data_IF_181431926116
#
_entry.id   IF_181431926116
#
_cell.length_a   1.000
_cell.length_b   1.000
_cell.length_c   1.000
_cell.angle_alpha   90.00
_cell.angle_beta   90.00
_cell.angle_gamma   90.00
#
_symmetry.space_group_name_H-M   'P 1'
#
loop_
_entity.id
_entity.type
_entity.pdbx_description
1 polymer ?
#
# COMPACT_ATOMS: atom_id res chain seq x y z
N UNK A 1 46.53 -1.85 6.72
CA UNK A 1 45.57 -2.44 6.93
C UNK A 1 44.27 -1.43 5.77
N UNK A 2 44.13 -2.74 4.89
CA UNK A 2 43.58 -2.12 3.73
C UNK A 2 42.02 -1.97 4.19
N UNK A 3 41.10 -0.90 4.52
CA UNK A 3 39.33 -1.23 4.91
C UNK A 3 38.96 -2.13 3.22
N UNK A 4 38.78 -2.61 3.32
CA UNK A 4 37.93 -3.71 2.31
C UNK A 4 36.32 -2.56 2.37
N UNK A 5 35.99 -1.95 1.42
CA UNK A 5 34.75 -1.32 1.21
C UNK A 5 33.97 -2.74 1.37
N UNK A 6 32.62 -3.13 2.26
CA UNK A 6 31.50 -3.52 1.85
C UNK A 6 30.94 -3.02 1.17
N UNK A 7 30.61 -3.76 0.27
CA UNK A 7 29.16 -3.65 -0.71
C UNK A 7 28.24 -3.14 -0.49
N UNK A 8 27.62 -1.81 -0.57
CA UNK A 8 26.31 -1.75 0.56
C UNK A 8 25.42 -2.88 -0.03
N UNK A 9 25.05 -3.67 1.27
CA UNK A 9 24.30 -4.93 1.25
C UNK A 9 22.67 -4.48 0.86
N UNK A 10 22.20 -3.54 0.57
CA UNK A 10 21.31 -2.25 0.34
C UNK A 10 21.34 -1.68 -0.87
N UNK A 11 20.51 -1.42 -1.95
CA UNK A 11 20.24 -0.73 -3.05
C UNK A 11 19.33 0.75 -2.16
N UNK A 12 19.51 1.99 -1.98
CA UNK A 12 18.52 3.30 -2.14
C UNK A 12 17.85 3.50 -3.08
N UNK A 13 16.23 3.43 -2.64
CA UNK A 13 15.09 4.17 -3.60
C UNK A 13 16.05 5.72 -4.10
N UNK A 14 15.61 5.91 -5.58
CA UNK A 14 16.06 7.06 -6.38
C UNK A 14 15.74 8.09 -5.79
N UNK A 15 13.88 7.66 -6.04
CA UNK A 15 12.82 9.01 -5.60
C UNK A 15 12.72 9.18 -4.09
N UNK A 16 13.07 8.03 -2.96
CA UNK A 16 12.86 8.16 -1.39
C UNK A 16 13.92 7.72 -1.06
N UNK A 17 15.20 8.21 -1.26
CA UNK A 17 16.57 7.67 -0.42
C UNK A 17 16.37 7.35 1.00
N UNK A 18 15.69 7.54 1.75
CA UNK A 18 15.84 7.29 2.59
C UNK A 18 15.21 5.75 2.96
N UNK A 19 14.76 5.08 1.83
CA UNK A 19 14.11 4.18 1.83
C UNK A 19 15.21 2.88 1.02
N UNK A 20 15.48 1.76 1.41
CA UNK A 20 16.56 0.65 1.66
C UNK A 20 16.12 -0.40 1.07
N UNK A 21 15.97 -1.09 0.09
CA UNK A 21 15.90 -2.78 -0.37
C UNK A 21 17.39 -3.27 0.02
N UNK A 22 16.42 -4.39 0.66
CA UNK A 22 17.69 -5.05 1.67
C UNK A 22 18.18 -6.32 0.54
N UNK A 23 19.83 -6.49 0.43
CA UNK A 23 19.86 -7.78 -0.95
C UNK A 23 19.70 -8.81 -0.04
N UNK A 24 19.05 -9.91 -0.72
CA UNK A 24 18.50 -11.19 -0.27
C UNK A 24 20.09 -11.83 0.30
N UNK A 25 20.70 -12.95 0.56
CA UNK A 25 21.49 -13.76 0.31
C UNK A 25 21.32 -14.65 -0.82
N UNK A 26 22.98 -14.50 -1.93
CA UNK A 26 23.12 -14.92 -2.84
C UNK A 26 22.43 -14.12 -4.28
N UNK A 27 21.77 -13.10 -3.57
CA UNK A 27 21.44 -11.75 -4.87
C UNK A 27 22.44 -10.75 -5.15
N UNK A 28 22.47 -10.04 -5.90
CA UNK A 28 22.84 -8.89 -5.79
C UNK A 28 22.22 -7.92 -6.64
N UNK A 29 23.03 -6.53 -6.76
CA UNK A 29 22.65 -5.43 -7.00
C UNK A 29 21.76 -5.59 -8.28
N UNK A 30 22.65 -5.95 -9.42
CA UNK A 30 22.16 -6.29 -10.71
C UNK A 30 21.30 -6.58 -10.87
N UNK A 31 20.99 -7.82 -10.25
CA UNK A 31 19.86 -8.92 -10.49
C UNK A 31 18.18 -8.57 -9.47
N UNK A 32 18.79 -6.99 -9.00
CA UNK A 32 17.31 -6.87 -8.22
C UNK A 32 17.28 -5.06 -8.71
N UNK A 33 17.85 -4.69 -10.01
CA UNK A 33 17.98 -3.55 -9.93
C UNK A 33 16.46 -3.02 -10.87
N UNK A 34 15.92 -4.18 -11.35
CA UNK A 34 14.21 -3.82 -11.49
C UNK A 34 13.40 -3.66 -10.80
N UNK A 35 13.18 -4.76 -9.61
CA UNK A 35 12.60 -4.95 -9.08
C UNK A 35 12.39 -3.86 -8.08
N UNK A 36 14.12 -3.41 -7.27
CA UNK A 36 14.06 -1.74 -6.92
C UNK A 36 13.82 -0.29 -7.80
N UNK A 37 13.86 -0.63 -9.05
CA UNK A 37 12.74 0.33 -9.21
C UNK A 37 11.41 0.36 -9.56
N UNK A 38 10.92 -1.12 -9.59
CA UNK A 38 9.45 -1.23 -9.31
C UNK A 38 9.10 -0.76 -7.92
N UNK A 39 9.80 -0.62 -6.92
CA UNK A 39 9.20 -0.58 -5.57
C UNK A 39 9.67 1.09 -5.63
N UNK A 40 10.86 1.84 -6.80
CA UNK A 40 10.65 3.23 -6.04
C UNK A 40 9.43 3.55 -7.01
N UNK A 41 9.07 3.31 -8.12
CA UNK A 41 7.95 3.97 -8.93
C UNK A 41 6.78 4.22 -7.71
N UNK A 42 6.80 2.64 -7.02
CA UNK A 42 5.56 2.90 -6.36
C UNK A 42 5.62 3.77 -4.42
N UNK A 43 6.97 3.89 -4.73
CA UNK A 43 7.36 5.09 -2.87
C UNK A 43 6.80 6.42 -3.97
N UNK A 44 7.48 6.71 -4.95
CA UNK A 44 7.22 8.09 -5.57
C UNK A 44 5.61 8.17 -5.70
N UNK A 45 5.03 7.41 -6.48
CA UNK A 45 3.52 7.32 -6.59
C UNK A 45 2.69 8.15 -5.36
N UNK A 46 2.88 6.72 -4.29
CA UNK A 46 2.79 7.18 -3.16
C UNK A 46 3.15 8.67 -2.14
N UNK A 47 4.27 8.88 -2.37
CA UNK A 47 4.86 10.05 -2.33
C UNK A 47 4.78 10.87 -2.43
N UNK A 48 3.89 11.44 -3.56
CA UNK A 48 3.19 12.27 -4.24
C UNK A 48 1.55 12.59 -3.60
N UNK A 49 0.86 11.54 -3.08
CA UNK A 49 -0.34 11.73 -2.27
C UNK A 49 0.05 11.72 -1.04
N UNK A 50 0.97 11.36 -0.07
CA UNK A 50 1.57 11.36 1.09
C UNK A 50 2.89 12.15 1.16
N UNK A 51 2.74 13.55 0.92
CA UNK A 51 4.21 13.97 0.93
C UNK A 51 5.26 13.49 2.52
N UNK A 52 4.77 13.69 3.50
CA UNK A 52 5.38 13.09 4.50
C UNK A 52 6.01 11.45 4.51
N UNK A 53 5.69 10.87 3.65
CA UNK A 53 6.06 9.21 3.46
C UNK A 53 7.85 9.25 3.71
N UNK A 54 8.34 9.66 3.45
CA UNK A 54 9.70 9.95 3.81
C UNK A 54 10.68 10.62 5.15
N UNK A 55 9.85 11.33 5.75
CA UNK A 55 9.90 11.89 6.97
C UNK A 55 11.08 10.63 7.93
N UNK A 56 10.88 9.47 7.61
CA UNK A 56 11.50 8.15 8.13
C UNK A 56 12.14 7.35 7.53
N UNK A 57 13.35 6.75 7.58
CA UNK A 57 13.53 5.60 6.71
C UNK A 57 12.82 4.47 6.84
N UNK A 58 13.14 3.70 5.74
CA UNK A 58 12.84 2.49 5.48
C UNK A 58 13.64 1.38 5.25
N UNK A 59 13.62 -0.17 5.68
CA UNK A 59 14.07 -1.00 5.11
C UNK A 59 13.03 -2.04 5.05
N UNK A 60 13.65 -2.54 3.36
CA UNK A 60 12.64 -3.41 2.57
C UNK A 60 13.11 -4.71 2.07
N UNK A 61 12.42 -5.65 2.80
CA UNK A 61 13.05 -7.31 2.62
C UNK A 61 11.90 -7.88 1.90
N UNK A 62 12.76 -8.91 1.22
CA UNK A 62 12.02 -9.78 0.18
C UNK A 62 12.08 -11.38 1.21
N UNK A 63 11.43 -11.78 1.02
CA UNK A 63 11.43 -13.13 1.94
C UNK A 63 10.16 -14.22 0.69
N UNK A 64 10.63 -14.74 -0.20
CA UNK A 64 9.73 -15.53 -0.18
C UNK A 64 9.19 -16.99 0.70
N UNK A 65 9.65 -17.23 1.33
CA UNK A 65 8.93 -17.94 2.07
C UNK A 65 8.53 -17.43 3.48
N UNK A 66 8.10 -16.32 3.45
CA UNK A 66 7.65 -15.81 5.08
C UNK A 66 5.69 -16.06 4.57
N UNK A 67 5.30 -16.14 5.29
CA UNK A 67 3.51 -16.72 5.42
C UNK A 67 3.02 -15.34 4.98
N UNK A 68 3.23 -14.07 4.96
CA UNK A 68 2.10 -13.31 4.78
C UNK A 68 2.82 -12.07 4.38
N UNK A 69 3.11 -11.03 3.84
CA UNK A 69 3.91 -9.27 3.88
C UNK A 69 3.60 -8.55 4.74
N UNK A 70 4.40 -7.61 5.49
CA UNK A 70 3.90 -7.39 6.89
C UNK A 70 4.63 -6.20 7.16
N UNK A 71 4.07 -4.91 7.44
CA UNK A 71 4.62 -3.89 8.05
C UNK A 71 4.55 -3.89 9.72
N UNK A 72 6.42 -3.37 10.00
CA UNK A 72 6.64 -3.45 11.18
C UNK A 72 6.89 -1.79 11.38
N UNK A 73 6.28 -0.75 11.96
CA UNK A 73 6.26 0.46 11.87
C UNK A 73 7.50 0.98 13.20
N UNK A 74 7.54 0.46 14.05
CA UNK A 74 8.46 0.34 15.50
C UNK A 74 9.93 -0.20 14.94
N UNK A 75 9.89 -0.70 14.05
CA UNK A 75 11.42 -1.13 13.49
C UNK A 75 11.91 -0.15 12.24
N UNK A 76 10.85 0.21 11.33
CA UNK A 76 10.99 0.67 10.33
C UNK A 76 11.39 0.03 8.77
N UNK A 77 10.89 -1.08 8.93
CA UNK A 77 10.86 -2.18 8.23
C UNK A 77 9.23 -2.55 7.52
N UNK A 78 10.02 -3.89 6.42
CA UNK A 78 8.23 -4.49 5.43
C UNK A 78 9.11 -5.62 5.15
N UNK A 79 8.50 -6.50 5.08
CA UNK A 79 8.65 -7.70 4.64
C UNK A 79 7.70 -8.04 3.64
N UNK A 80 8.48 -8.20 2.38
CA UNK A 80 7.36 -8.94 1.22
C UNK A 80 7.32 -10.40 0.97
N UNK A 81 6.31 -10.79 0.93
CA UNK A 81 6.38 -12.44 1.03
C UNK A 81 6.67 -12.86 -0.75
N UNK A 82 7.67 -12.32 -1.18
CA UNK A 82 7.79 -12.74 -2.53
C UNK A 82 8.98 -12.57 -2.88
N UNK A 83 9.18 -13.73 -4.46
CA UNK A 83 10.58 -13.42 -4.91
C UNK A 83 10.74 -11.95 -5.69
N UNK A 84 11.51 -11.36 -5.74
CA UNK A 84 12.09 -10.31 -6.60
C UNK A 84 11.72 -9.86 -8.06
N UNK A 85 11.49 -11.13 -8.58
CA UNK A 85 10.58 -11.82 -9.86
C UNK A 85 9.87 -11.82 -10.26
N UNK A 86 8.95 -11.73 -9.17
CA UNK A 86 7.08 -11.50 -9.31
C UNK A 86 6.77 -9.83 -9.32
N UNK A 87 7.06 -9.04 -10.08
CA UNK A 87 7.13 -7.37 -9.60
C UNK A 87 5.77 -6.83 -9.46
N UNK A 88 4.65 -7.95 -10.25
CA UNK A 88 3.58 -6.98 -9.57
C UNK A 88 2.96 -7.67 -8.41
N UNK A 89 3.09 -8.90 -7.94
CA UNK A 89 3.00 -9.15 -6.41
C UNK A 89 3.66 -8.50 -5.80
N UNK A 90 5.15 -8.07 -5.80
CA UNK A 90 6.21 -7.04 -5.44
C UNK A 90 5.66 -5.93 -5.31
N UNK A 91 4.89 -5.17 -5.98
CA UNK A 91 4.80 -3.96 -5.72
C UNK A 91 3.37 -3.77 -5.29
N UNK A 92 1.98 -4.63 -5.29
CA UNK A 92 0.85 -4.81 -4.72
C UNK A 92 1.09 -4.91 -3.04
N UNK A 93 1.83 -6.07 -3.07
CA UNK A 93 2.08 -5.96 -1.49
C UNK A 93 2.89 -5.06 -0.58
N UNK A 94 4.19 -4.43 -1.76
CA UNK A 94 4.64 -2.75 -1.14
C UNK A 94 3.73 -1.99 -1.00
N UNK A 95 2.76 -1.62 -1.63
CA UNK A 95 1.59 -0.85 -1.99
C UNK A 95 0.87 -0.92 -0.40
N UNK A 96 0.23 -1.82 -0.25
CA UNK A 96 -0.12 -2.66 1.46
C UNK A 96 0.58 -2.08 2.48
N UNK A 97 1.78 -2.48 2.28
CA UNK A 97 2.41 -2.56 3.53
C UNK A 97 3.44 -0.48 3.85
N UNK A 98 3.05 -0.18 2.83
CA UNK A 98 3.76 0.99 2.78
C UNK A 98 2.32 1.95 2.86
N UNK A 99 1.34 1.62 2.93
CA UNK A 99 0.33 2.28 3.44
C UNK A 99 0.10 2.33 4.65
N UNK A 100 0.20 0.89 5.33
CA UNK A 100 0.48 1.02 6.54
C UNK A 100 1.59 1.89 7.37
N UNK A 101 2.59 1.66 7.12
CA UNK A 101 3.85 2.75 7.30
C UNK A 101 3.65 4.08 7.10
N UNK A 102 2.67 4.33 6.60
CA UNK A 102 2.01 6.13 6.01
C UNK A 102 1.62 6.73 7.36
N UNK A 103 0.82 5.35 7.96
CA UNK A 103 0.22 6.00 9.30
C UNK A 103 1.49 5.55 10.74
N UNK A 104 1.74 7.03 11.00
CA UNK A 104 2.59 6.84 11.81
C UNK A 104 2.30 6.19 13.33
N UNK A 105 1.12 5.69 13.64
CA UNK A 105 1.27 5.17 15.31
C UNK A 105 -0.04 4.02 14.74
N UNK A 106 -0.12 3.52 16.14
CA UNK A 106 -1.19 2.19 15.95
C UNK A 106 -2.85 2.89 16.12
N UNK A 107 -3.38 2.49 14.54
CA UNK A 107 -4.78 2.97 14.50
C UNK A 107 -5.49 2.14 15.81
N UNK A 108 -6.74 2.56 16.75
CA UNK A 108 -7.35 1.94 17.44
C UNK A 108 -7.84 0.68 17.25
N UNK A 109 -8.50 -0.24 18.17
CA UNK A 109 -8.43 -1.65 17.67
C UNK A 109 -10.12 -2.16 16.94
N UNK A 110 -11.31 -1.33 17.00
CA UNK A 110 -12.34 -0.84 16.46
C UNK A 110 -12.32 -0.69 14.73
N UNK A 111 -10.95 0.54 14.37
CA UNK A 111 -10.71 0.49 12.90
C UNK A 111 -9.65 -0.06 12.48
N UNK A 112 -8.87 -1.51 12.78
CA UNK A 112 -8.25 -1.65 12.33
C UNK A 112 -8.12 -2.70 10.91
N UNK A 113 -9.53 -3.17 11.23
CA UNK A 113 -10.35 -3.44 9.85
C UNK A 113 -10.37 -2.49 8.56
N UNK A 114 -10.48 -0.95 9.18
CA UNK A 114 -10.54 -0.38 8.03
C UNK A 114 -9.46 0.45 7.72
N UNK A 115 -8.47 0.24 8.35
CA UNK A 115 -6.98 0.64 7.87
C UNK A 115 -6.68 -0.76 7.21
N UNK A 116 -7.09 -1.91 7.16
CA UNK A 116 -6.98 -3.00 6.03
C UNK A 116 -7.29 -2.75 4.94
N UNK A 117 -8.48 -2.26 4.59
CA UNK A 117 -9.16 -2.19 3.70
C UNK A 117 -8.93 -1.20 2.96
N UNK A 118 -8.05 0.17 3.56
CA UNK A 118 -7.61 0.86 3.13
C UNK A 118 -6.29 0.88 2.06
N UNK A 119 -5.45 0.02 2.94
CA UNK A 119 -4.28 -1.04 2.58
C UNK A 119 -4.59 -1.27 1.61
N UNK A 120 -5.30 -2.50 1.41
CA UNK A 120 -5.66 -3.14 0.37
C UNK A 120 -6.57 -2.19 -0.86
N UNK A 121 -7.20 -1.27 -0.87
CA UNK A 121 -7.23 0.24 -1.47
C UNK A 121 -6.32 0.31 -2.03
N UNK A 122 -5.66 0.81 -1.29
CA UNK A 122 -4.13 1.05 -1.66
C UNK A 122 -2.72 0.18 -2.45
N UNK A 123 -2.96 -1.26 -2.41
CA UNK A 123 -2.87 -2.07 -3.41
C UNK A 123 -3.13 -1.93 -4.90
N UNK A 124 -4.48 -1.93 -4.89
CA UNK A 124 -5.38 -2.19 -5.77
C UNK A 124 -4.78 -0.61 -7.13
N UNK A 125 -5.23 0.65 -6.41
CA UNK A 125 -5.19 1.98 -6.69
C UNK A 125 -3.47 1.85 -7.17
N UNK A 126 -2.31 2.02 -6.61
CA UNK A 126 -0.98 1.92 -6.46
C UNK A 126 -0.52 1.12 -7.76
N UNK A 127 -0.88 -0.14 -7.61
CA UNK A 127 -0.10 -0.95 -8.94
C UNK A 127 -1.10 -0.92 -10.23
N UNK A 128 -2.35 -0.14 -10.19
CA UNK A 128 -3.36 0.97 -11.72
C UNK A 128 -2.63 1.71 -11.73
N UNK A 129 -1.67 2.69 -11.12
CA UNK A 129 -1.16 3.92 -11.41
C UNK A 129 0.10 3.68 -11.47
N UNK A 130 1.16 2.98 -11.28
CA UNK A 130 2.24 2.32 -11.55
C UNK A 130 2.13 1.64 -13.19
N UNK A 131 1.29 0.80 -13.64
CA UNK A 131 1.01 0.66 -14.70
C UNK A 131 0.63 1.59 -15.55
N UNK A 132 -0.14 2.79 -15.73
CA UNK A 132 -0.62 3.57 -16.20
C UNK A 132 0.61 5.12 -16.59
N UNK A 133 1.21 5.12 -15.38
CA UNK A 133 2.87 5.79 -15.37
C UNK A 133 3.91 4.81 -16.28
N UNK A 134 3.66 3.98 -16.05
CA UNK A 134 5.18 3.07 -17.28
C UNK A 134 4.82 3.28 -18.51
N UNK A 135 3.31 3.41 -18.72
CA UNK A 135 2.71 3.12 -20.13
C UNK A 135 3.02 5.02 -20.62
N UNK A 136 2.72 5.46 -19.86
CA UNK A 136 2.54 7.01 -20.04
C UNK A 136 4.04 7.61 -20.33
N UNK A 137 5.46 6.83 -19.77
CA UNK A 137 7.01 7.26 -20.03
C UNK A 137 7.46 6.46 -20.74
N UNK A 138 6.61 5.91 -21.70
CA UNK A 138 7.42 4.64 -22.31
C UNK A 138 8.25 3.61 -22.07
N UNK A 139 8.07 2.83 -20.74
CA UNK A 139 8.73 2.02 -20.62
C UNK A 139 8.57 0.89 -21.40
N UNK A 140 9.97 -0.01 -21.84
CA UNK A 140 9.38 -0.92 -23.19
C UNK A 140 9.91 -1.93 -22.22
N UNK A 141 9.59 -2.12 -20.85
CA UNK A 141 10.12 -3.64 -20.68
C UNK A 141 8.88 -4.84 -20.91
N UNK A 142 9.42 -6.20 -21.03
CA UNK A 142 8.47 -6.82 -21.32
C UNK A 142 8.07 -7.69 -20.59
N UNK A 143 7.16 -8.80 -20.93
CA UNK A 143 6.77 -10.45 -20.21
C UNK A 143 7.99 -11.05 -20.71
N UNK A 144 7.94 -12.68 -20.38
CA UNK A 144 8.41 -13.49 -20.94
C UNK A 144 7.76 -14.09 -22.77
N UNK A 145 6.49 -13.72 -22.27
CA UNK A 145 5.72 -13.79 -23.66
C UNK A 145 5.49 -12.32 -24.66
N UNK A 146 6.41 -11.57 -24.47
CA UNK A 146 6.46 -10.22 -24.83
C UNK A 146 5.71 -9.27 -25.14
N UNK A 147 4.63 -9.47 -23.93
CA UNK A 147 3.34 -8.45 -23.84
C UNK A 147 4.16 -6.89 -22.89
N UNK A 148 3.81 -5.64 -23.07
CA UNK A 148 4.51 -4.41 -22.38
C UNK A 148 3.83 -4.82 -20.69
N UNK A 149 5.10 -5.09 -19.84
CA UNK A 149 4.89 -5.08 -18.61
C UNK A 149 4.18 -4.00 -17.89
N UNK A 150 4.06 -3.11 -18.50
CA UNK A 150 2.90 -2.34 -17.89
C UNK A 150 1.30 -2.95 -17.41
N UNK A 151 1.05 -3.47 -18.51
CA UNK A 151 0.08 -4.65 -18.51
C UNK A 151 -0.37 -5.33 -17.74
N UNK A 152 0.66 -6.20 -16.46
CA UNK A 152 0.68 -7.19 -15.86
C UNK A 152 0.37 -6.49 -14.64
N UNK A 153 0.85 -5.33 -14.52
CA UNK A 153 0.51 -4.53 -13.02
C UNK A 153 -0.89 -4.27 -13.42
N UNK A 154 -1.63 -3.86 -14.44
CA UNK A 154 -3.53 -3.47 -14.31
C UNK A 154 -4.06 -4.87 -14.14
N UNK A 155 -3.18 -5.62 -14.82
CA UNK A 155 -4.22 -7.18 -15.05
C UNK A 155 -4.20 -7.77 -13.22
N UNK A 156 -2.70 -7.84 -12.69
CA UNK A 156 -2.51 -8.00 -11.77
C UNK A 156 -3.43 -7.42 -10.76
N UNK A 157 -4.08 -6.45 -10.54
CA UNK A 157 -4.87 -5.18 -9.77
C UNK A 157 -6.13 -5.76 -10.29
N UNK A 158 -6.71 -5.84 -11.31
CA UNK A 158 -8.12 -6.33 -11.82
C UNK A 158 -8.67 -8.16 -11.34
N UNK A 159 -7.29 -8.49 -11.48
CA UNK A 159 -7.71 -10.02 -10.97
C UNK A 159 -7.84 -10.40 -9.27
N UNK A 160 -7.11 -9.40 -8.55
CA UNK A 160 -6.81 -9.17 -7.21
C UNK A 160 -8.29 -8.19 -6.74
N UNK A 161 -9.05 -7.60 -8.06
CA UNK A 161 -10.42 -6.83 -7.60
C UNK A 161 -11.32 -7.54 -7.32
N UNK A 162 -11.39 -9.10 -8.09
CA UNK A 162 -12.58 -10.21 -8.32
C UNK A 162 -13.08 -10.50 -7.19
N UNK A 163 -14.18 -10.11 -7.19
CA UNK A 163 -15.10 -10.76 -5.45
C UNK A 163 -15.96 -11.58 -5.85
N UNK A 164 -16.02 -12.59 -4.84
CA UNK A 164 -16.89 -13.82 -4.77
C UNK A 164 -17.87 -13.84 -3.86
N UNK A 165 -17.97 -13.19 -2.67
CA UNK A 165 -18.99 -12.07 -1.76
C UNK A 165 -19.38 -10.93 -1.94
N UNK A 166 -20.99 -10.50 -1.83
CA UNK A 166 -20.75 -9.52 -2.13
C UNK A 166 -21.87 -9.25 -0.20
N UNK A 167 -21.95 -8.44 0.14
CA UNK A 167 -22.75 -7.63 1.67
C UNK A 167 -22.71 -6.34 1.84
N UNK A 168 -23.44 -6.05 2.41
CA UNK A 168 -24.25 -4.49 3.04
C UNK A 168 -23.49 -4.06 3.84
N UNK A 169 -22.93 -3.34 3.04
CA UNK A 169 -21.53 -2.11 4.15
C UNK A 169 -22.13 -1.52 5.47
N UNK A 170 -23.42 -1.46 5.08
CA UNK A 170 -24.40 -0.79 6.41
C UNK A 170 -24.91 -1.74 7.37
N UNK A 171 -24.65 -3.44 6.97
CA UNK A 171 -25.26 -4.07 8.20
C UNK A 171 -24.13 -3.76 9.47
N UNK A 172 -24.79 -4.02 10.60
CA UNK A 172 -24.03 -3.70 12.14
C UNK A 172 -23.52 -4.88 12.38
N UNK A 173 -24.21 -6.03 11.70
CA UNK A 173 -23.34 -7.45 12.24
C UNK A 173 -22.13 -8.03 11.66
N UNK A 174 -22.19 -7.02 9.86
CA UNK A 174 -20.99 -6.96 9.73
C UNK A 174 -19.84 -6.57 10.26
N UNK A 175 -19.82 -5.29 10.63
CA UNK A 175 -19.03 -4.15 11.24
C UNK A 175 -18.25 -5.17 12.69
N UNK A 176 -19.36 -5.75 13.11
CA UNK A 176 -19.15 -6.16 14.48
C UNK A 176 -18.22 -7.57 13.98
N UNK A 177 -18.56 -8.27 12.67
CA UNK A 177 -17.53 -9.41 12.32
C UNK A 177 -15.73 -8.30 12.34
N UNK A 178 -15.86 -7.21 11.67
CA UNK A 178 -15.09 -7.06 11.22
C UNK A 178 -13.96 -6.40 12.14
N UNK A 179 -14.56 -5.92 13.30
CA UNK A 179 -13.84 -5.46 14.73
C UNK A 179 -13.46 -6.70 15.52
N UNK A 180 -13.95 -8.08 15.26
CA UNK A 180 -13.38 -8.95 16.08
C UNK A 180 -12.69 -9.87 15.24
N UNK A 181 -12.48 -9.96 13.74
CA UNK A 181 -11.74 -10.43 12.54
C UNK A 181 -11.05 -9.42 11.60
N UNK A 182 -10.08 -8.60 12.07
CA UNK A 182 -9.96 -6.85 11.24
C UNK A 182 -9.31 -7.43 9.68
N UNK A 183 -9.02 -9.17 9.73
CA UNK A 183 -7.83 -9.58 8.62
C UNK A 183 -8.90 -10.56 7.95
N UNK A 184 -10.16 -10.15 7.97
CA UNK A 184 -11.28 -11.02 6.94
C UNK A 184 -10.84 -10.70 5.51
N UNK A 185 -9.77 -11.51 5.08
CA UNK A 185 -9.19 -10.56 3.38
C UNK A 185 -10.51 -10.73 2.63
N UNK A 186 -11.58 -11.34 2.28
CA UNK A 186 -12.53 -11.17 1.67
C UNK A 186 -13.39 -9.75 1.49
N UNK A 187 -13.85 -10.13 3.40
CA UNK A 187 -14.42 -8.23 3.28
C UNK A 187 -13.76 -7.56 2.96
N UNK A 188 -12.67 -7.36 3.37
CA UNK A 188 -11.85 -6.45 3.10
C UNK A 188 -11.15 -6.08 1.84
N UNK A 189 -11.36 -6.53 0.75
CA UNK A 189 -11.75 -6.89 -0.26
C UNK A 189 -12.29 -6.69 -1.25
N UNK A 190 -13.81 -6.49 -0.59
CA UNK A 190 -15.02 -6.39 -0.83
C UNK A 190 -15.56 -4.22 -0.49
N UNK A 191 -14.51 -4.18 0.66
CA UNK A 191 -14.94 -2.55 1.04
C UNK A 191 -13.75 -1.92 0.31
N UNK A 192 -12.89 -2.21 -0.19
CA UNK A 192 -11.50 -1.63 -0.96
C UNK A 192 -12.39 -1.73 -2.16
N UNK A 193 -12.75 -2.24 -2.73
CA UNK A 193 -13.75 -2.30 -3.87
C UNK A 193 -14.49 -0.81 -4.07
N UNK A 194 -15.28 -0.96 -3.01
CA UNK A 194 -16.04 0.59 -2.47
C UNK A 194 -15.67 1.64 -2.41
N UNK A 195 -14.29 1.83 -1.57
CA UNK A 195 -13.35 2.80 -1.47
C UNK A 195 -12.44 3.43 -2.93
N UNK A 196 -11.91 2.08 -3.30
CA UNK A 196 -11.34 2.77 -4.98
C UNK A 196 -12.09 3.18 -5.84
N UNK A 197 -13.34 3.57 -6.03
CA UNK A 197 -13.56 4.53 -7.07
C UNK A 197 -13.68 5.82 -6.46
N UNK A 198 -13.75 6.05 -4.63
CA UNK A 198 -13.72 7.59 -4.43
C UNK A 198 -12.36 8.07 -4.14
N UNK A 199 -11.27 7.04 -3.67
CA UNK A 199 -10.11 7.30 -4.32
C UNK A 199 -9.05 7.56 -5.52
N UNK A 200 -9.94 6.95 -6.49
CA UNK A 200 -9.36 7.50 -7.91
C UNK A 200 -10.35 8.77 -8.11
N UNK A 201 -11.37 9.16 -7.90
CA UNK A 201 -11.83 10.62 -8.43
C UNK A 201 -11.28 11.30 -7.60
N UNK A 202 -11.02 11.45 -5.96
CA UNK A 202 -10.79 11.92 -5.16
C UNK A 202 -8.97 11.90 -4.47
N UNK A 203 -7.69 11.42 -5.34
CA UNK A 203 -6.62 11.11 -5.22
C UNK A 203 -5.84 12.18 -3.93
N UNK A 204 -6.97 13.08 -3.63
CA UNK A 204 -5.97 13.96 -2.47
C UNK A 204 -6.36 13.17 -1.28
N UNK A 205 -7.44 12.67 -1.10
CA UNK A 205 -7.96 12.06 0.46
C UNK A 205 -6.57 11.01 0.55
N UNK A 206 -5.92 10.59 0.27
CA UNK A 206 -4.74 9.87 0.03
C UNK A 206 -3.87 10.50 1.68
N UNK A 207 -3.84 11.41 1.18
CA UNK A 207 -3.07 12.93 2.66
C UNK A 207 -3.74 12.82 4.35
N UNK A 208 -5.03 12.17 4.56
CA UNK A 208 -5.99 11.93 5.42
C UNK A 208 -5.78 10.89 6.28
N UNK A 209 -5.26 9.98 5.59
CA UNK A 209 -4.94 8.53 5.66
C UNK A 209 -4.15 8.41 6.87
N UNK A 210 -2.41 8.89 7.08
CA UNK A 210 -1.90 9.03 8.00
C UNK A 210 -2.73 9.91 9.49
N UNK A 211 -3.43 9.97 9.35
CA UNK A 211 -4.60 11.16 10.46
C UNK A 211 -5.48 9.86 11.34
N UNK A 212 -5.71 8.36 10.66
CA UNK A 212 -6.26 7.35 11.31
C UNK A 212 -5.74 7.04 12.24
N UNK A 213 -4.73 7.09 12.62
CA UNK A 213 -4.26 7.20 14.47
C UNK A 213 -4.46 7.93 15.26
N UNK A 214 -5.54 8.92 14.90
CA UNK A 214 -5.47 10.00 15.87
C UNK A 214 -7.02 10.31 16.29
N UNK A 215 -7.81 9.63 15.54
CA UNK A 215 -9.14 8.48 16.06
C UNK A 215 -9.16 7.85 17.01
N UNK A 216 -10.18 8.30 18.09
CA UNK A 216 -10.37 7.89 19.52
C UNK A 216 -11.86 7.56 19.58
N UNK A 217 -12.85 7.16 18.89
CA UNK A 217 -13.93 6.76 19.00
C UNK A 217 -15.09 5.73 19.07
N UNK A 218 -15.42 5.73 19.39
CA UNK A 218 -16.37 4.65 20.21
C UNK A 218 -17.28 3.85 18.93
N UNK A 219 -17.68 4.14 18.16
CA UNK A 219 -18.32 4.13 16.77
C UNK A 219 -17.65 4.13 15.56
N UNK A 220 -17.96 3.71 14.78
CA UNK A 220 -17.47 3.68 13.05
C UNK A 220 -17.94 5.05 12.42
N UNK A 221 -19.01 5.46 13.06
CA UNK A 221 -20.06 6.95 12.61
C UNK A 221 -19.05 7.87 13.12
N UNK A 222 -18.78 7.92 14.36
CA UNK A 222 -17.89 8.87 15.43
C UNK A 222 -17.00 8.79 14.34
N UNK A 223 -15.99 7.98 14.48
CA UNK A 223 -14.87 7.32 13.50
C UNK A 223 -14.34 8.35 12.44
N UNK A 224 -15.53 8.25 11.77
CA UNK A 224 -15.46 8.84 10.18
C UNK A 224 -15.62 10.41 10.43
N UNK A 225 -16.89 10.86 11.27
CA UNK A 225 -16.95 12.16 11.14
C UNK A 225 -15.35 13.01 12.10
N UNK A 226 -14.97 12.48 12.79
CA UNK A 226 -13.86 12.51 13.47
C UNK A 226 -12.83 12.93 12.26
N UNK A 227 -12.36 11.84 11.62
CA UNK A 227 -11.53 12.10 10.27
C UNK A 227 -11.91 13.17 9.57
N UNK A 228 -13.27 13.43 9.00
CA UNK A 228 -13.67 14.35 8.31
C UNK A 228 -13.21 15.80 8.95
N UNK A 229 -13.34 15.95 10.39
CA UNK A 229 -13.03 16.74 11.07
C UNK A 229 -11.97 17.52 11.19
N UNK A 230 -10.85 16.31 11.43
CA UNK A 230 -9.27 16.34 11.18
C UNK A 230 -9.09 16.59 10.30
N UNK A 231 -9.07 16.17 9.29
CA UNK A 231 -8.26 16.36 7.81
C UNK A 231 -9.12 18.18 7.49
N UNK A 232 -7.94 18.35 6.45
CA UNK A 232 -8.23 19.56 5.50
C UNK A 232 -9.51 19.74 5.14
N UNK A 233 -10.08 21.35 4.98
CA UNK A 233 -11.28 21.40 4.46
C UNK A 233 -11.43 20.38 3.19
N UNK A 234 -10.20 20.62 2.03
CA UNK A 234 -10.34 20.36 0.97
C UNK A 234 -10.63 19.00 0.64
N UNK A 235 -10.38 17.88 1.72
CA UNK A 235 -9.95 16.78 1.55
C UNK A 235 -11.87 16.32 1.89
N UNK A 236 -12.59 17.00 2.51
CA UNK A 236 -13.82 16.19 3.42
C UNK A 236 -14.40 16.24 2.13
N UNK A 237 -14.89 16.41 0.92
CA UNK A 237 -16.22 15.83 0.00
C UNK A 237 -15.70 14.62 -0.24
N UNK A 238 -14.40 14.01 -0.67
CA UNK A 238 -13.91 12.54 -0.73
C UNK A 238 -14.24 11.92 0.81
N UNK A 239 -13.99 12.40 1.94
CA UNK A 239 -13.90 11.67 2.81
C UNK A 239 -16.21 11.74 3.64
N UNK A 240 -16.45 12.26 3.05
CA UNK A 240 -17.68 12.42 3.23
C UNK A 240 -18.36 11.37 1.96
N UNK A 241 -18.16 11.13 0.96
CA UNK A 241 -18.39 10.22 0.27
C UNK A 241 -17.99 8.52 0.87
N UNK A 242 -17.00 8.20 1.56
CA UNK A 242 -16.26 7.11 2.32
C UNK A 242 -17.29 7.05 3.74
N UNK A 243 -17.90 8.63 4.37
CA UNK A 243 -18.23 7.97 5.86
C UNK A 243 -19.86 7.90 4.83
N UNK A 244 -20.29 8.23 3.82
CA UNK A 244 -21.70 7.90 3.35
C UNK A 244 -21.68 5.93 2.44
N UNK A 245 -20.76 5.40 2.64
CA UNK A 245 -20.70 3.82 2.46
C UNK A 245 -21.00 2.93 3.70
N UNK A 246 -21.22 3.46 4.48
CA UNK A 246 -21.41 3.23 6.01
C UNK A 246 -22.15 4.05 6.98
#
# INVERSE_FOLDING_TARGET
>A
MQVYGQTPNSIPLKSVPSFHLQIPVGETANSLQYFAYVLDCISLLMKRCIPELDTVPLTIFCDPNAATPICYRSLQSIILATNPSYWSQGAYQFAHELCHYSIPDEVQSSLRWFEESICQTASLYFLKQIGYFWHSQGVELQTSDGAPYYISFIQYANDNALEYDSFDLQDPAVIRHLELDCYDRRKNKHIANHLLPIFTDHPEIWKAVPLLCQIQESSLQASLDAWILLSPEELRPGLRRIRNLF
#
